data_IF_383645747380
#
_entry.id   IF_383645747380
#
_cell.length_a   1.000
_cell.length_b   1.000
_cell.length_c   1.000
_cell.angle_alpha   90.00
_cell.angle_beta   90.00
_cell.angle_gamma   90.00
#
_symmetry.space_group_name_H-M   'P 1'
#
loop_
_entity.id
_entity.type
_entity.pdbx_description
1 polymer ?
#
# COMPACT_ATOMS: atom_id res chain seq x y z
N UNK A 1 3.06 25.00 5.27
CA UNK A 1 3.22 23.36 5.36
C UNK A 1 2.50 22.70 6.43
N UNK A 2 1.73 21.94 5.46
CA UNK A 2 0.93 20.80 5.69
C UNK A 2 1.42 19.85 6.81
N UNK A 3 1.07 19.56 7.85
CA UNK A 3 1.78 18.17 8.53
C UNK A 3 0.39 16.94 8.73
N UNK A 4 0.51 15.99 8.38
CA UNK A 4 0.11 14.84 8.05
C UNK A 4 -0.44 13.98 9.57
N UNK A 5 -1.36 13.69 10.08
CA UNK A 5 -1.40 13.49 11.39
C UNK A 5 -1.55 11.38 10.87
N UNK A 6 -1.23 10.47 11.35
CA UNK A 6 -1.10 9.04 10.77
C UNK A 6 -1.64 8.46 11.72
N UNK A 7 -3.00 7.50 11.73
CA UNK A 7 -4.08 7.17 12.75
C UNK A 7 -4.55 6.00 12.38
N UNK A 8 -5.08 4.78 13.68
CA UNK A 8 -5.60 3.95 12.87
C UNK A 8 -6.77 4.38 12.25
N UNK A 9 -7.09 3.26 10.97
CA UNK A 9 -8.31 3.37 10.37
C UNK A 9 -9.51 2.64 11.27
N UNK A 10 -10.63 3.17 11.00
CA UNK A 10 -12.07 2.88 11.80
C UNK A 10 -12.53 2.28 10.43
N UNK A 11 -13.87 1.17 10.93
CA UNK A 11 -14.66 0.45 10.21
C UNK A 11 -15.64 1.19 9.66
N UNK A 12 -15.97 2.72 9.80
CA UNK A 12 -16.90 3.26 9.05
C UNK A 12 -15.56 3.99 7.84
N UNK A 13 -14.73 4.03 7.66
CA UNK A 13 -14.17 4.66 6.87
C UNK A 13 -13.78 3.35 5.58
N UNK A 14 -13.94 1.96 6.35
CA UNK A 14 -13.86 1.18 5.01
C UNK A 14 -14.41 1.37 3.49
N UNK A 15 -15.42 2.19 2.87
CA UNK A 15 -15.71 2.04 2.16
C UNK A 15 -14.92 3.65 1.28
N UNK A 16 -14.62 4.40 1.86
CA UNK A 16 -13.26 5.33 1.57
C UNK A 16 -12.62 5.17 1.30
N UNK A 17 -12.24 4.26 2.28
CA UNK A 17 -10.36 3.57 1.77
C UNK A 17 -10.52 2.78 0.85
N UNK A 18 -11.26 1.89 0.48
CA UNK A 18 -11.72 1.15 -0.48
C UNK A 18 -11.78 1.87 -1.94
N UNK A 19 -12.16 2.92 -1.65
CA UNK A 19 -12.21 3.87 -3.05
C UNK A 19 -10.72 3.93 -3.34
N UNK A 20 -10.06 4.74 -2.56
CA UNK A 20 -8.90 5.51 -2.80
C UNK A 20 -7.75 3.74 -3.28
N UNK A 21 -7.92 2.95 -2.58
CA UNK A 21 -7.41 1.67 -3.18
C UNK A 21 -7.38 1.72 -4.50
N UNK A 22 -8.87 1.40 -4.70
CA UNK A 22 -9.53 0.76 -6.05
C UNK A 22 -9.04 2.54 -7.00
N UNK A 23 -9.22 3.23 -6.92
CA UNK A 23 -8.57 4.69 -7.73
C UNK A 23 -7.20 4.34 -8.21
N UNK A 24 -6.30 4.44 -7.06
CA UNK A 24 -5.17 4.09 -7.09
C UNK A 24 -4.36 2.91 -7.49
N UNK A 25 -5.15 1.75 -7.50
CA UNK A 25 -4.66 0.55 -7.98
C UNK A 25 -4.92 0.08 -9.41
N UNK A 26 -6.41 0.58 -10.00
CA UNK A 26 -6.28 0.20 -11.47
C UNK A 26 -5.32 2.03 -12.31
N UNK A 27 -5.66 2.82 -11.40
CA UNK A 27 -4.44 3.89 -12.74
C UNK A 27 -3.21 3.43 -12.72
N UNK A 28 -2.57 2.56 -11.75
CA UNK A 28 -1.07 2.30 -11.62
C UNK A 28 -1.15 0.77 -12.15
N UNK A 29 -2.09 0.07 -11.77
CA UNK A 29 -1.43 -1.51 -12.70
C UNK A 29 -2.39 -2.46 -13.52
N UNK A 30 -3.37 -1.00 -13.89
CA UNK A 30 -4.63 -1.63 -14.75
C UNK A 30 -3.76 -2.49 -16.04
N UNK A 31 -2.83 -1.98 -16.33
CA UNK A 31 -2.40 -1.80 -17.79
C UNK A 31 -1.07 -2.60 -17.74
N UNK A 32 -0.42 -2.80 -16.58
CA UNK A 32 0.68 -3.92 -16.36
C UNK A 32 0.15 -5.36 -16.12
N UNK A 33 -0.74 -5.73 -15.17
CA UNK A 33 -1.60 -7.04 -15.11
C UNK A 33 -1.91 -7.88 -15.76
N UNK A 34 -2.71 -8.84 -15.51
CA UNK A 34 -3.46 -9.59 -16.92
C UNK A 34 -5.27 -9.30 -16.35
N UNK A 35 -5.62 -9.06 -17.83
CA UNK A 35 -6.98 -8.53 -17.54
C UNK A 35 -7.95 -9.63 -16.64
N UNK A 36 -7.80 -10.61 -16.33
CA UNK A 36 -8.41 -11.54 -15.47
C UNK A 36 -8.52 -10.50 -13.64
N UNK A 37 -7.40 -10.21 -13.60
CA UNK A 37 -6.84 -9.79 -12.61
C UNK A 37 -7.56 -8.32 -12.21
N UNK A 38 -7.33 -7.55 -13.29
CA UNK A 38 -8.33 -6.43 -13.27
C UNK A 38 -9.37 -6.52 -13.19
N UNK A 39 -10.07 -7.33 -13.69
CA UNK A 39 -11.42 -7.64 -13.75
C UNK A 39 -12.07 -8.09 -12.23
N UNK A 40 -11.25 -8.74 -11.68
CA UNK A 40 -11.68 -9.21 -9.88
C UNK A 40 -11.34 -8.22 -9.46
N UNK A 41 -10.78 -6.73 -9.57
CA UNK A 41 -10.35 -5.80 -8.28
C UNK A 41 -11.21 -5.12 -8.60
N UNK A 42 -12.36 -4.90 -8.38
CA UNK A 42 -13.49 -4.50 -7.93
C UNK A 42 -13.43 -3.54 -6.82
N UNK A 43 -14.38 -2.62 -6.53
CA UNK A 43 -14.28 -1.84 -5.69
C UNK A 43 -14.43 -2.39 -4.27
N UNK A 44 -16.06 -3.69 -4.40
CA UNK A 44 -15.96 -4.19 -3.61
C UNK A 44 -14.98 -5.03 -2.76
N UNK A 45 -14.42 -5.98 -3.69
CA UNK A 45 -13.32 -6.88 -3.50
C UNK A 45 -12.36 -5.89 -2.52
N UNK A 46 -12.13 -5.24 -2.88
CA UNK A 46 -11.22 -4.13 -1.81
C UNK A 46 -11.72 -3.90 -0.58
N UNK A 47 -12.78 -3.17 -0.35
CA UNK A 47 -13.68 -3.39 1.05
C UNK A 47 -14.13 -4.66 1.55
N UNK A 48 -14.09 -5.67 0.98
CA UNK A 48 -13.55 -7.11 1.63
C UNK A 48 -12.59 -7.58 2.20
N UNK A 49 -11.52 -6.74 1.07
CA UNK A 49 -10.02 -7.57 2.02
C UNK A 49 -9.62 -6.60 2.80
N UNK A 50 -10.20 -5.19 2.99
CA UNK A 50 -10.07 -4.71 4.22
C UNK A 50 -10.56 -4.85 5.46
N UNK A 51 -11.56 -5.31 5.38
CA UNK A 51 -12.15 -6.17 6.63
C UNK A 51 -11.42 -6.52 7.49
N UNK A 52 -10.52 -7.87 6.93
CA UNK A 52 -9.53 -8.98 8.32
C UNK A 52 -8.34 -7.87 8.31
N UNK A 53 -8.31 -7.00 7.94
CA UNK A 53 -6.79 -6.24 7.63
C UNK A 53 -6.51 -4.81 8.61
N UNK A 54 -8.05 -4.86 8.45
CA UNK A 54 -8.56 -3.33 9.54
C UNK A 54 -7.24 -2.84 10.60
N UNK A 55 -7.25 -3.65 11.76
CA UNK A 55 -6.05 -3.79 12.83
C UNK A 55 -4.38 -2.91 12.16
N UNK A 56 -4.29 -3.25 11.00
CA UNK A 56 -3.32 -3.20 10.78
C UNK A 56 -3.33 -1.91 9.47
N UNK A 57 -4.21 -1.50 9.82
CA UNK A 57 -4.00 -0.21 8.57
C UNK A 57 -4.33 1.09 9.51
N UNK A 58 -3.68 2.19 8.73
CA UNK A 58 -3.71 3.36 9.29
C UNK A 58 -3.61 4.73 8.23
N UNK A 59 -4.10 5.35 8.47
CA UNK A 59 -4.72 6.48 7.44
C UNK A 59 -4.24 7.65 7.94
N UNK A 60 -4.57 8.65 6.53
CA UNK A 60 -4.22 10.42 6.89
C UNK A 60 -5.42 10.73 6.14
N UNK A 61 -5.76 11.82 6.93
CA UNK A 61 -7.12 12.69 6.13
C UNK A 61 -8.05 12.85 7.45
N UNK A 62 -9.32 13.59 7.52
CA UNK A 62 -10.07 14.18 8.16
C UNK A 62 -10.89 12.67 8.60
N UNK A 63 -11.41 12.46 9.97
CA UNK A 63 -11.96 11.14 10.46
C UNK A 63 -13.10 11.50 9.04
N UNK A 64 -13.89 10.07 8.70
CA UNK A 64 -14.28 9.43 8.16
C UNK A 64 -14.10 10.15 6.43
N UNK A 65 -12.92 11.06 6.37
CA UNK A 65 -12.55 10.88 4.58
C UNK A 65 -11.05 10.52 4.70
N UNK A 66 -10.32 10.26 4.93
CA UNK A 66 -9.25 9.70 4.50
C UNK A 66 -8.71 9.63 3.17
N UNK A 67 -7.51 10.73 2.67
CA UNK A 67 -7.28 10.58 1.57
C UNK A 67 -5.67 9.45 1.20
N UNK A 68 -5.67 8.81 2.33
CA UNK A 68 -4.55 7.90 1.72
C UNK A 68 -4.31 6.98 3.32
N UNK A 69 -3.89 5.91 2.69
CA UNK A 69 -3.87 4.50 3.76
C UNK A 69 -2.58 4.00 3.05
N UNK A 70 -1.97 3.22 4.62
CA UNK A 70 -0.91 1.79 5.13
C UNK A 70 -1.27 0.98 5.06
N UNK A 71 -1.30 -0.27 5.09
CA UNK A 71 -1.37 -1.71 5.51
C UNK A 71 0.03 -2.77 5.52
N UNK A 72 0.07 -2.89 6.62
CA UNK A 72 1.28 -3.71 6.90
C UNK A 72 0.70 -5.56 7.15
N UNK A 73 1.84 -6.41 7.00
CA UNK A 73 1.53 -7.90 6.83
C UNK A 73 2.50 -8.28 7.37
N UNK A 74 3.00 -8.75 8.87
CA UNK A 74 4.67 -9.24 9.32
C UNK A 74 5.81 -8.04 8.68
N UNK A 75 6.44 -8.28 7.88
CA UNK A 75 7.73 -7.64 7.94
C UNK A 75 7.24 -6.88 6.55
N UNK A 76 6.11 -6.80 5.83
CA UNK A 76 6.13 -6.59 4.73
C UNK A 76 4.98 -4.97 4.57
N UNK A 77 5.87 -4.28 4.21
CA UNK A 77 4.86 -2.79 4.03
C UNK A 77 3.75 -3.43 2.74
N UNK A 78 2.68 -4.09 3.24
CA UNK A 78 1.84 -4.31 2.33
C UNK A 78 0.84 -3.97 1.04
N UNK A 79 0.45 -2.37 1.26
CA UNK A 79 -0.34 -1.58 0.63
C UNK A 79 -0.24 -0.13 1.07
N UNK A 80 0.12 0.69 0.13
CA UNK A 80 -0.16 1.93 0.43
C UNK A 80 -0.34 2.75 -0.93
N UNK A 81 -1.44 3.31 -0.54
CA UNK A 81 -1.83 4.08 -1.48
C UNK A 81 -2.63 5.84 -0.88
N UNK A 82 -2.65 6.97 -2.50
CA UNK A 82 -2.73 7.68 -1.36
C UNK A 82 -3.92 8.65 -2.67
N UNK A 83 -4.66 9.37 -2.71
CA UNK A 83 -5.83 10.01 -3.49
C UNK A 83 -5.06 10.92 -4.71
N UNK A 84 -5.40 10.88 -5.35
CA UNK A 84 -4.80 11.93 -6.45
C UNK A 84 -4.82 12.85 -6.26
N UNK A 85 -5.99 13.51 -5.68
CA UNK A 85 -5.84 15.18 -4.95
C UNK A 85 -4.44 15.10 -3.90
N UNK A 86 -4.38 14.20 -3.03
CA UNK A 86 -2.99 14.62 -2.09
C UNK A 86 -1.55 14.30 -2.21
N UNK A 87 -1.57 13.91 -3.65
CA UNK A 87 -0.25 13.75 -4.57
C UNK A 87 0.53 15.01 -3.76
N UNK A 88 1.72 14.70 -3.86
CA UNK A 88 2.75 15.95 -3.48
C UNK A 88 2.65 16.59 -2.63
N UNK A 89 1.47 15.89 -1.05
CA UNK A 89 1.16 17.03 -0.27
C UNK A 89 1.94 16.53 1.04
N UNK A 90 3.03 15.47 0.85
CA UNK A 90 3.56 14.95 1.84
C UNK A 90 2.88 13.84 2.87
N UNK A 91 2.12 13.65 2.21
CA UNK A 91 0.65 12.24 2.44
C UNK A 91 0.96 11.26 2.66
N UNK A 92 1.76 10.81 1.29
CA UNK A 92 2.90 9.45 1.49
C UNK A 92 3.94 9.15 1.75
N UNK A 93 4.58 10.40 2.14
CA UNK A 93 5.94 10.73 3.37
C UNK A 93 5.61 10.09 4.68
N UNK A 94 4.61 10.61 5.24
CA UNK A 94 3.65 10.73 6.71
C UNK A 94 3.47 9.28 6.73
N UNK A 95 2.84 8.85 5.81
CA UNK A 95 2.59 6.83 5.78
C UNK A 95 3.74 5.94 5.63
N UNK A 96 4.87 6.32 4.98
CA UNK A 96 5.75 5.71 5.04
C UNK A 96 6.53 5.75 6.50
N UNK A 97 6.82 6.79 6.91
CA UNK A 97 7.47 7.38 7.66
C UNK A 97 6.76 6.31 9.12
N UNK A 98 5.12 6.33 9.66
CA UNK A 98 5.06 5.84 10.10
C UNK A 98 4.97 4.36 10.04
N UNK A 99 5.29 3.87 8.63
CA UNK A 99 5.01 2.14 8.50
C UNK A 99 6.29 1.86 9.09
N UNK A 100 7.10 2.78 9.12
CA UNK A 100 8.73 2.07 9.03
C UNK A 100 8.86 2.25 10.48
N UNK A 101 8.31 3.23 11.25
CA UNK A 101 8.42 2.65 12.68
C UNK A 101 7.69 2.22 13.23
N UNK A 102 6.29 1.74 13.08
CA UNK A 102 5.52 0.63 13.63
C UNK A 102 6.57 -0.85 12.88
N UNK A 103 7.10 -1.57 12.03
CA UNK A 103 7.58 -1.95 11.80
C UNK A 103 8.76 -2.06 12.78
N UNK A 104 9.53 -1.59 12.98
CA UNK A 104 10.80 -1.33 13.60
C UNK A 104 10.62 -1.67 15.16
N UNK A 105 9.59 -0.73 15.63
CA UNK A 105 8.79 -0.82 16.91
C UNK A 105 8.15 -3.07 17.25
N UNK A 106 7.77 -3.55 16.21
CA UNK A 106 7.57 -4.57 16.28
C UNK A 106 8.42 -5.91 16.20
N UNK A 107 10.11 -4.94 15.74
CA UNK A 107 11.19 -5.89 16.34
C UNK A 107 11.62 -6.44 14.90
N UNK A 108 10.71 -5.69 13.76
CA UNK A 108 11.39 -5.94 12.16
C UNK A 108 12.85 -5.32 11.74
N UNK A 109 13.58 -6.53 11.50
CA UNK A 109 14.88 -5.60 11.42
C UNK A 109 15.39 -5.26 9.32
N UNK A 110 14.49 -6.04 8.79
CA UNK A 110 14.60 -5.74 6.80
C UNK A 110 13.03 -5.88 6.61
N UNK A 111 12.54 -4.86 6.61
CA UNK A 111 11.18 -4.68 6.08
C UNK A 111 11.43 -4.75 4.45
N UNK A 112 10.21 -5.33 3.98
CA UNK A 112 10.12 -5.88 1.98
C UNK A 112 8.82 -5.07 2.01
N UNK A 113 8.77 -5.11 0.56
CA UNK A 113 7.72 -4.82 -0.38
C UNK A 113 7.67 -4.77 -2.10
N UNK A 114 6.94 -5.40 -2.24
CA UNK A 114 6.62 -5.75 -3.80
C UNK A 114 5.86 -4.06 -4.34
N UNK A 115 6.66 -4.40 -6.17
CA UNK A 115 6.24 -3.40 -6.42
C UNK A 115 6.00 -3.86 -7.92
N UNK A 116 4.88 -3.78 -8.75
CA UNK A 116 4.54 -4.03 -9.91
C UNK A 116 5.60 -3.62 -11.05
N UNK A 117 6.46 -4.69 -11.35
CA UNK A 117 7.12 -4.45 -12.89
C UNK A 117 6.77 -3.26 -13.89
N UNK A 118 7.29 -1.82 -13.97
CA UNK A 118 6.44 -0.88 -14.38
C UNK A 118 6.31 0.16 -14.13
N UNK A 119 6.29 0.27 -12.87
CA UNK A 119 5.30 1.11 -11.77
C UNK A 119 6.36 1.71 -11.37
N UNK A 120 6.29 2.64 -11.86
CA UNK A 120 7.92 3.50 -12.07
C UNK A 120 8.13 4.65 -11.27
N UNK A 121 6.57 5.28 -11.49
CA UNK A 121 6.36 6.03 -10.18
C UNK A 121 6.53 5.52 -8.81
N UNK A 122 5.84 4.67 -8.20
CA UNK A 122 6.08 4.20 -6.77
C UNK A 122 7.50 3.30 -6.62
N UNK A 123 8.09 2.95 -7.74
CA UNK A 123 9.31 2.55 -7.54
C UNK A 123 10.57 3.70 -7.43
N UNK A 124 10.24 5.14 -7.66
CA UNK A 124 10.84 6.58 -7.54
C UNK A 124 10.94 6.79 -6.19
N UNK A 125 9.75 6.75 -5.65
CA UNK A 125 9.31 7.06 -4.42
C UNK A 125 9.73 6.37 -3.34
N UNK A 126 9.63 5.02 -3.36
CA UNK A 126 10.07 4.01 -2.54
C UNK A 126 11.65 4.40 -2.62
N UNK A 127 12.31 4.62 -3.73
CA UNK A 127 13.69 4.99 -3.77
C UNK A 127 13.97 5.81 -3.18
N UNK A 128 13.41 7.09 -3.25
CA UNK A 128 13.81 8.11 -2.79
C UNK A 128 13.65 8.19 -1.24
N UNK A 129 12.93 7.32 -0.59
CA UNK A 129 12.12 7.17 0.80
C UNK A 129 13.51 5.89 1.14
N UNK A 130 14.65 5.29 0.86
CA UNK A 130 15.80 5.26 0.89
C UNK A 130 15.69 3.20 0.52
N UNK A 131 15.02 2.44 0.20
CA UNK A 131 14.53 1.05 0.12
C UNK A 131 15.16 1.35 -1.28
N UNK A 132 15.75 -0.21 -1.41
CA UNK A 132 16.69 -0.47 -2.50
C UNK A 132 16.08 -1.81 -3.67
N UNK A 133 15.68 -2.07 -4.53
CA UNK A 133 15.44 -3.03 -5.37
C UNK A 133 16.55 -4.06 -5.22
N UNK A 134 16.07 -5.18 -4.48
CA UNK A 134 16.88 -6.53 -4.45
C UNK A 134 16.99 -7.78 -4.94
N UNK A 135 15.90 -8.06 -5.48
CA UNK A 135 15.52 -9.11 -6.92
C UNK A 135 14.40 -8.70 -7.84
N UNK A 136 14.01 -9.47 -8.39
CA UNK A 136 12.22 -9.65 -9.20
C UNK A 136 12.13 -10.92 -8.38
N UNK A 137 10.70 -10.93 -8.24
CA UNK A 137 10.19 -12.35 -7.31
C UNK A 137 8.57 -12.26 -8.24
N UNK A 138 8.23 -13.27 -7.84
CA UNK A 138 6.83 -14.30 -8.34
C UNK A 138 5.90 -13.62 -7.07
N UNK A 139 5.11 -13.03 -7.47
CA UNK A 139 4.24 -12.22 -5.87
C UNK A 139 2.95 -13.23 -6.01
N UNK A 140 1.86 -13.90 -5.24
CA UNK A 140 0.58 -14.72 -5.19
C UNK A 140 -0.42 -13.70 -4.93
N UNK A 141 -1.10 -12.63 -6.18
CA UNK A 141 -2.44 -11.83 -5.66
C UNK A 141 -3.48 -13.00 -5.48
N UNK A 142 -3.91 -12.76 -3.92
CA UNK A 142 -5.27 -13.03 -3.53
C UNK A 142 -6.04 -12.49 -4.67
N UNK A 143 -7.25 -13.76 -5.31
CA UNK A 143 -8.31 -13.36 -5.67
C UNK A 143 -9.10 -14.24 -5.26
N UNK A 144 -10.88 -13.94 -5.79
CA UNK A 144 -12.24 -14.96 -5.14
C UNK A 144 -11.81 -16.15 -5.89
N UNK A 145 -11.09 -16.56 -6.49
CA UNK A 145 -11.03 -17.82 -7.59
C UNK A 145 -10.17 -18.47 -6.94
N UNK A 146 -8.54 -18.22 -6.12
CA UNK A 146 -7.86 -18.66 -5.36
C UNK A 146 -6.91 -17.52 -5.90
N UNK A 147 -5.05 -17.75 -6.50
CA UNK A 147 -4.15 -16.77 -6.42
C UNK A 147 -4.13 -16.92 -7.78
N UNK A 148 -3.26 -15.91 -8.54
CA UNK A 148 -2.47 -15.41 -9.23
C UNK A 148 -0.99 -14.99 -9.78
N UNK A 149 -0.51 -15.32 -10.12
CA UNK A 149 0.94 -14.85 -10.39
C UNK A 149 1.25 -14.10 -11.19
N UNK A 150 2.32 -12.63 -10.11
CA UNK A 150 2.97 -11.65 -11.13
C UNK A 150 4.22 -11.63 -10.69
N UNK A 151 5.00 -11.45 -11.54
CA UNK A 151 6.40 -10.66 -11.44
C UNK A 151 6.21 -9.32 -10.65
N UNK A 152 6.91 -8.92 -9.95
CA UNK A 152 7.23 -8.20 -9.17
C UNK A 152 8.79 -7.53 -9.22
N UNK A 153 8.80 -6.39 -8.87
CA UNK A 153 10.34 -6.25 -8.51
C UNK A 153 10.21 -6.01 -6.62
N UNK A 154 11.12 -6.98 -5.66
CA UNK A 154 11.26 -7.00 -4.13
C UNK A 154 11.92 -5.89 -3.85
N UNK A 155 11.33 -4.73 -2.80
CA UNK A 155 12.35 -3.67 -2.44
C UNK A 155 12.17 -3.88 -0.75
N UNK A 156 13.65 -4.01 -0.02
CA UNK A 156 13.83 -4.56 1.21
C UNK A 156 14.73 -2.59 1.41
N UNK A 157 14.24 -2.41 2.90
CA UNK A 157 15.10 -1.58 3.44
C UNK A 157 15.12 -1.72 5.12
N UNK A 158 16.74 -1.85 5.07
CA UNK A 158 17.00 -2.22 6.75
C UNK A 158 16.63 -1.13 7.81
N UNK A 159 15.61 -1.50 9.24
CA UNK A 159 15.18 -0.68 9.72
C UNK A 159 16.16 -0.46 11.05
N UNK A 160 16.48 1.20 11.80
CA UNK A 160 16.73 1.03 13.11
C UNK A 160 15.57 0.80 13.95
N UNK A 161 16.11 0.34 15.38
CA UNK A 161 15.58 0.04 16.40
C UNK A 161 15.10 1.54 17.33
#
# INVERSE_FOLDING_TARGET
MTSWNVRPATSAEIDRIAQVWFDGWHEAHAHLVPPDLTRMRTLESFAERLHPMLPDVRVVGASGAPVGFCALKDDELYQMFVSHEARGSGAAAALMADAEARLSAAGVTTAWLACAIGNDRAARFYEKSGWRRTATMTYHAETPTGVLPLDVWRYEKPLRA
#
